data_IF_187766866548
#
_entry.id   IF_187766866548
#
_cell.length_a   1.000
_cell.length_b   1.000
_cell.length_c   1.000
_cell.angle_alpha   90.00
_cell.angle_beta   90.00
_cell.angle_gamma   90.00
#
_symmetry.space_group_name_H-M   'P 1'
#
loop_
_entity.id
_entity.type
_entity.pdbx_description
1 polymer ?
#
# COMPACT_ATOMS: atom_id res chain seq x y z
N UNK A 1 -27.77 16.75 -6.50
CA UNK A 1 -26.43 17.43 -5.54
C UNK A 1 -27.05 16.09 -4.29
N UNK A 2 -25.89 15.27 -4.35
CA UNK A 2 -26.25 14.59 -2.70
C UNK A 2 -25.01 13.78 -2.17
N UNK A 3 -25.40 13.53 -0.91
CA UNK A 3 -24.24 12.48 -0.73
C UNK A 3 -24.25 11.03 -0.99
N UNK A 4 -23.61 9.97 -1.37
CA UNK A 4 -23.32 8.98 -2.04
C UNK A 4 -22.45 7.77 -1.20
N UNK A 5 -23.10 7.24 -0.86
CA UNK A 5 -21.84 6.19 0.22
C UNK A 5 -21.69 4.79 -0.73
N UNK A 6 -20.19 4.35 -0.62
CA UNK A 6 -20.18 3.41 -1.97
C UNK A 6 -19.26 2.35 -1.11
N UNK A 7 -20.04 1.02 -1.57
CA UNK A 7 -18.82 0.03 -1.07
C UNK A 7 -18.41 -0.64 -1.84
N UNK A 8 -17.42 -0.87 -2.50
CA UNK A 8 -16.87 -1.79 -3.45
C UNK A 8 -15.98 -2.57 -3.18
N UNK A 9 -16.35 -4.00 -3.35
CA UNK A 9 -15.43 -5.20 -3.38
C UNK A 9 -14.90 -5.47 -4.80
N UNK A 10 -13.49 -5.20 -4.92
CA UNK A 10 -12.63 -5.21 -5.57
C UNK A 10 -12.57 -3.90 -6.46
N UNK A 11 -12.30 -2.94 -5.69
CA UNK A 11 -12.15 -1.37 -6.72
C UNK A 11 -10.97 -1.75 -7.46
N UNK A 12 -10.66 -2.76 -8.37
CA UNK A 12 -9.89 -2.47 -9.57
C UNK A 12 -10.05 -1.74 -10.81
N UNK A 13 -9.78 -0.77 -11.51
CA UNK A 13 -10.55 -0.09 -12.39
C UNK A 13 -9.30 -0.18 -13.68
N UNK A 14 -9.65 -0.65 -14.18
CA UNK A 14 -8.98 -0.80 -15.63
C UNK A 14 -7.55 -0.79 -16.09
N UNK A 15 -6.54 -1.40 -17.37
CA UNK A 15 -5.22 -1.18 -17.79
C UNK A 15 -4.39 -0.30 -17.00
N UNK A 16 -4.78 0.26 -16.28
CA UNK A 16 -3.71 1.48 -15.69
C UNK A 16 -3.31 1.37 -14.30
N UNK A 17 -4.25 0.84 -13.55
CA UNK A 17 -4.63 0.58 -12.36
C UNK A 17 -3.04 -0.15 -11.50
N UNK A 18 -2.45 0.97 -10.87
CA UNK A 18 -1.19 -0.17 -10.45
C UNK A 18 -1.20 -0.74 -9.20
N UNK A 19 -2.17 -0.14 -8.32
CA UNK A 19 -3.13 -0.23 -7.10
C UNK A 19 -4.43 -1.04 -7.34
N UNK A 20 -4.74 -2.01 -6.62
CA UNK A 20 -5.98 -2.66 -6.62
C UNK A 20 -6.33 -2.53 -5.22
N UNK A 21 -7.59 -2.08 -5.08
CA UNK A 21 -7.97 -2.50 -3.40
C UNK A 21 -8.84 -3.70 -3.17
N UNK A 22 -8.90 -4.06 -2.22
CA UNK A 22 -9.89 -5.63 -2.47
C UNK A 22 -10.92 -4.92 -2.17
N UNK A 23 -11.30 -3.98 -0.83
CA UNK A 23 -12.42 -3.61 -0.58
C UNK A 23 -12.42 -1.81 -0.15
N UNK A 24 -13.34 -1.33 -0.67
CA UNK A 24 -13.23 0.06 -0.11
C UNK A 24 -14.17 0.68 -0.09
N UNK A 25 -14.58 1.59 0.93
CA UNK A 25 -15.85 2.32 1.50
C UNK A 25 -15.78 3.52 1.46
N UNK A 26 -16.03 4.24 0.78
CA UNK A 26 -15.88 5.74 0.18
C UNK A 26 -17.48 6.15 0.73
N UNK A 27 -17.25 7.69 1.27
CA UNK A 27 -18.24 8.06 0.97
C UNK A 27 -17.91 9.33 0.61
N UNK A 28 -18.99 9.77 -0.36
CA UNK A 28 -18.72 11.50 -1.56
C UNK A 28 -19.59 11.87 -1.00
N UNK A 29 -19.06 13.65 -0.96
CA UNK A 29 -20.49 14.39 -1.18
C UNK A 29 -20.29 15.44 -2.18
N UNK A 30 -21.42 16.05 -2.31
CA UNK A 30 -21.62 16.69 -4.24
C UNK A 30 -21.33 16.28 -4.86
N UNK A 31 -21.78 14.93 -4.97
CA UNK A 31 -22.26 14.30 -5.92
C UNK A 31 -22.69 14.71 -7.10
N UNK A 32 -22.36 15.64 -8.22
CA UNK A 32 -23.06 15.71 -9.86
C UNK A 32 -22.84 14.99 -10.77
N UNK A 33 -23.57 14.05 -11.70
CA UNK A 33 -23.22 14.04 -13.04
C UNK A 33 -23.69 14.66 -14.01
N UNK A 34 -23.40 14.81 -15.20
CA UNK A 34 -23.54 15.14 -16.35
C UNK A 34 -23.43 14.14 -17.46
N UNK A 35 -24.36 14.87 -18.58
CA UNK A 35 -24.33 14.36 -19.86
C UNK A 35 -24.76 12.31 -19.25
N UNK A 36 -26.32 11.99 -19.25
CA UNK A 36 -26.77 11.18 -19.31
C UNK A 36 -26.26 10.09 -17.96
N UNK A 37 -24.72 10.51 -17.01
CA UNK A 37 -24.42 9.75 -16.27
C UNK A 37 -22.61 9.49 -17.01
N UNK A 38 -22.54 10.22 -18.04
CA UNK A 38 -21.20 9.40 -18.21
C UNK A 38 -19.96 10.69 -17.53
N UNK A 39 -20.40 11.30 -17.00
CA UNK A 39 -19.67 12.42 -16.06
C UNK A 39 -19.72 12.32 -15.21
N UNK A 40 -19.00 12.15 -13.82
CA UNK A 40 -19.55 12.69 -12.45
C UNK A 40 -18.44 13.45 -11.69
N UNK A 41 -18.55 14.46 -11.40
CA UNK A 41 -17.69 14.93 -10.58
C UNK A 41 -17.89 15.10 -9.03
N UNK A 42 -17.23 14.97 -8.21
CA UNK A 42 -17.43 14.64 -6.54
C UNK A 42 -16.33 15.33 -5.70
N UNK A 43 -16.75 16.19 -5.43
CA UNK A 43 -16.37 17.65 -4.41
C UNK A 43 -15.14 17.44 -3.60
N UNK A 44 -15.84 16.30 -2.83
CA UNK A 44 -14.68 15.29 -1.48
C UNK A 44 -15.32 13.84 -1.42
N UNK A 45 -14.50 13.35 -1.07
CA UNK A 45 -14.83 11.54 -1.18
C UNK A 45 -13.44 11.53 -0.48
N UNK A 46 -13.71 10.78 0.78
CA UNK A 46 -12.93 10.02 1.77
C UNK A 46 -13.40 8.51 2.17
N UNK A 47 -12.80 7.75 3.30
CA UNK A 47 -13.24 6.57 3.27
C UNK A 47 -11.85 5.44 3.55
N UNK A 48 -11.90 4.48 4.03
CA UNK A 48 -11.22 3.43 3.95
C UNK A 48 -11.13 2.10 2.30
N UNK A 49 -9.93 1.79 2.70
CA UNK A 49 -9.81 0.71 2.09
C UNK A 49 -8.92 -0.57 2.56
N UNK A 50 -8.74 -1.71 1.88
CA UNK A 50 -8.40 -3.25 2.24
C UNK A 50 -6.93 -3.84 1.35
N UNK A 51 -5.97 -3.19 1.31
CA UNK A 51 -4.74 -3.79 0.70
C UNK A 51 -4.44 -5.18 1.29
N UNK A 52 -4.69 -6.13 0.43
CA UNK A 52 -4.16 -7.75 1.19
C UNK A 52 -2.62 -7.85 0.91
N UNK A 53 -2.06 -8.86 1.75
CA UNK A 53 -1.14 -9.08 1.94
C UNK A 53 -0.19 -9.32 0.28
N UNK A 54 -1.17 -10.24 -0.42
CA UNK A 54 -0.27 -10.74 -2.12
C UNK A 54 -0.27 -9.66 -2.42
N UNK A 55 -1.36 -8.37 -2.60
CA UNK A 55 -1.25 -7.50 -3.93
C UNK A 55 0.39 -6.92 -2.93
N UNK A 56 0.30 -6.54 -1.95
CA UNK A 56 1.67 -5.78 -1.17
C UNK A 56 2.85 -6.39 -1.81
N UNK A 57 2.86 -7.85 -1.65
CA UNK A 57 4.12 -8.71 -2.25
C UNK A 57 4.34 -8.95 -3.70
N UNK A 58 3.45 -8.50 -4.50
CA UNK A 58 3.23 -8.32 -5.73
C UNK A 58 4.03 -6.70 -6.23
N UNK A 59 3.15 -5.48 -5.32
CA UNK A 59 4.37 -4.71 -5.70
C UNK A 59 5.66 -3.79 -5.16
N UNK A 60 6.02 -4.93 -3.47
CA UNK A 60 7.08 -5.25 -2.98
C UNK A 60 8.12 -6.16 -4.15
N UNK A 61 7.89 -6.90 -4.68
CA UNK A 61 8.65 -7.56 -5.41
C UNK A 61 9.01 -9.14 -4.60
N UNK A 62 8.45 -9.52 -3.37
CA UNK A 62 8.74 -9.81 -2.45
C UNK A 62 7.37 -10.44 -1.51
N UNK A 63 7.67 -11.31 -1.33
CA UNK A 63 6.65 -11.98 -0.05
C UNK A 63 6.97 -11.48 1.53
N UNK A 64 5.41 -10.61 1.78
CA UNK A 64 4.73 -9.50 2.60
C UNK A 64 4.25 -10.34 3.19
N UNK A 65 4.12 -10.40 4.88
CA UNK A 65 3.37 -10.81 5.87
C UNK A 65 3.17 -10.19 7.08
N UNK A 66 2.16 -10.11 7.49
CA UNK A 66 1.89 -9.37 9.18
C UNK A 66 2.80 -10.20 9.66
N UNK A 67 3.73 -9.53 10.61
CA UNK A 67 3.80 -9.99 12.03
C UNK A 67 3.12 -9.66 13.12
N UNK A 68 3.81 -9.46 14.27
CA UNK A 68 2.94 -9.06 15.57
C UNK A 68 3.16 -7.49 15.84
N UNK A 69 2.47 -7.15 16.45
CA UNK A 69 2.54 -5.80 16.86
C UNK A 69 2.13 -4.66 16.16
N UNK A 70 1.25 -4.66 15.01
CA UNK A 70 1.60 -3.65 13.51
C UNK A 70 2.87 -3.91 12.74
N UNK A 71 3.72 -4.88 13.01
CA UNK A 71 5.41 -5.17 12.18
C UNK A 71 4.87 -6.08 11.12
N UNK A 72 5.30 -5.70 10.13
CA UNK A 72 5.32 -6.52 8.63
C UNK A 72 6.57 -7.07 8.35
N UNK A 73 6.77 -8.71 8.12
CA UNK A 73 7.89 -9.38 7.68
C UNK A 73 7.90 -9.24 6.08
N UNK A 74 9.07 -8.96 5.62
CA UNK A 74 9.53 -9.17 4.36
C UNK A 74 10.91 -10.13 4.39
N UNK A 75 9.93 -11.39 3.38
CA UNK A 75 10.95 -12.29 3.08
C UNK A 75 11.60 -12.14 1.78
N UNK A 76 12.60 -12.42 1.69
CA UNK A 76 13.70 -12.54 0.52
C UNK A 76 15.10 -13.06 0.60
N UNK A 77 15.52 -13.40 -1.25
CA UNK A 77 16.61 -13.79 -0.98
C UNK A 77 18.11 -13.06 -1.33
N UNK A 78 19.12 -12.98 -0.82
CA UNK A 78 20.75 -11.86 -0.65
C UNK A 78 21.08 -13.15 -0.40
N UNK A 79 22.05 -12.19 -0.85
CA UNK A 79 23.74 -13.34 -0.93
C UNK A 79 24.75 -12.57 0.13
N UNK A 80 25.15 -13.74 0.95
CA UNK A 80 26.04 -12.84 2.25
C UNK A 80 27.16 -14.30 2.23
N UNK A 81 28.50 -13.34 1.98
CA UNK A 81 29.78 -14.39 1.99
C UNK A 81 29.93 -15.28 0.90
N UNK A 82 28.91 -14.94 -0.59
CA UNK A 82 29.00 -15.90 -2.07
C UNK A 82 27.94 -16.58 -1.75
N UNK A 83 27.43 -16.85 -0.76
CA UNK A 83 26.21 -17.53 -0.59
C UNK A 83 24.93 -17.08 -0.95
N UNK A 84 24.10 -17.58 -1.33
CA UNK A 84 22.56 -17.10 -1.24
C UNK A 84 21.65 -17.72 -0.18
N UNK A 85 21.02 -16.87 0.79
CA UNK A 85 20.44 -17.36 1.94
C UNK A 85 19.22 -16.24 1.70
N UNK A 86 18.21 -16.78 2.78
CA UNK A 86 17.56 -16.70 3.07
C UNK A 86 17.31 -15.27 3.59
N UNK A 87 17.03 -14.14 3.88
CA UNK A 87 17.00 -12.79 4.82
C UNK A 87 14.96 -12.83 4.99
N UNK A 88 14.96 -12.44 6.14
CA UNK A 88 13.53 -11.77 6.76
C UNK A 88 13.69 -10.55 7.22
N UNK A 89 13.02 -9.34 6.54
CA UNK A 89 13.26 -8.35 7.53
C UNK A 89 11.92 -7.82 8.17
N UNK A 90 11.96 -7.83 9.40
CA UNK A 90 10.81 -7.36 10.05
C UNK A 90 10.91 -5.68 10.36
N UNK A 91 9.57 -4.90 10.23
CA UNK A 91 9.74 -3.87 10.39
C UNK A 91 8.39 -2.94 10.62
N UNK A 92 8.14 -1.38 10.68
CA UNK A 92 7.05 -0.55 10.91
C UNK A 92 6.76 0.04 9.65
N UNK A 93 5.68 -0.86 9.02
CA UNK A 93 4.91 0.19 7.57
C UNK A 93 4.45 1.57 7.91
N UNK A 94 5.29 2.68 7.05
CA UNK A 94 4.88 3.99 7.52
C UNK A 94 4.68 4.63 6.06
N UNK A 95 3.62 5.65 5.45
CA UNK A 95 2.99 5.84 4.81
C UNK A 95 4.00 7.04 4.74
N UNK A 96 4.65 7.47 3.57
CA UNK A 96 5.14 8.94 2.90
C UNK A 96 3.73 9.36 1.67
N UNK A 97 3.00 10.45 2.87
CA UNK A 97 1.60 10.67 2.34
C UNK A 97 1.90 11.72 1.14
N UNK A 98 3.07 12.67 1.44
CA UNK A 98 3.42 13.50 -0.01
C UNK A 98 3.79 13.19 -0.83
N UNK A 99 4.75 11.42 -1.29
CA UNK A 99 5.05 10.81 -2.11
C UNK A 99 4.40 9.44 -2.76
N UNK A 100 3.34 9.38 -1.98
CA UNK A 100 2.17 8.45 -1.82
C UNK A 100 3.51 7.09 -2.03
N UNK A 101 4.26 6.72 -0.96
CA UNK A 101 4.38 5.97 -1.15
C UNK A 101 4.92 5.27 0.49
N UNK A 102 5.23 3.55 0.56
CA UNK A 102 4.79 2.92 2.08
C UNK A 102 6.40 2.60 1.98
N UNK A 103 6.59 2.85 2.99
CA UNK A 103 8.32 2.44 3.66
C UNK A 103 8.30 1.46 4.69
N UNK A 104 9.24 0.80 5.09
CA UNK A 104 9.57 0.02 6.22
C UNK A 104 10.49 0.57 7.49
N UNK A 105 10.53 1.17 8.63
CA UNK A 105 10.72 1.42 9.15
C UNK A 105 11.53 1.23 10.33
N UNK A 106 12.02 1.29 11.30
CA UNK A 106 12.55 0.20 12.49
C UNK A 106 12.86 -0.93 12.10
N UNK A 107 13.46 -0.87 10.68
CA UNK A 107 13.47 -2.52 10.41
C UNK A 107 14.79 -2.99 10.52
N UNK A 108 14.63 -4.39 10.90
CA UNK A 108 15.45 -5.35 11.36
C UNK A 108 15.66 -6.30 10.46
N UNK A 109 16.67 -7.05 10.42
CA UNK A 109 17.57 -8.23 9.50
C UNK A 109 17.79 -9.54 10.10
N UNK A 110 17.13 -10.35 9.82
CA UNK A 110 18.00 -11.96 10.47
C UNK A 110 18.21 -12.54 8.89
N UNK A 111 19.61 -13.12 9.26
CA UNK A 111 20.01 -14.05 8.15
C UNK A 111 19.77 -15.38 8.80
N UNK A 112 19.02 -16.75 7.84
CA UNK A 112 19.15 -18.13 8.34
C UNK A 112 21.02 -18.59 9.15
N UNK A 113 21.00 -18.25 9.86
CA UNK A 113 22.51 -19.19 10.29
C UNK A 113 23.43 -18.62 10.54
N UNK A 114 23.05 -17.27 9.95
CA UNK A 114 24.59 -15.75 10.21
C UNK A 114 23.99 -15.05 10.74
N UNK A 115 25.01 -15.02 11.97
CA UNK A 115 25.24 -13.63 12.78
C UNK A 115 26.00 -11.99 12.24
N UNK A 116 24.92 -11.18 11.62
CA UNK A 116 25.58 -10.64 10.94
C UNK A 116 25.84 -9.24 12.05
N UNK A 117 27.35 -8.13 11.75
CA UNK A 117 27.50 -7.24 12.32
C UNK A 117 26.69 -6.09 12.04
N UNK A 118 25.96 -5.09 13.04
CA UNK A 118 25.26 -3.94 12.83
C UNK A 118 25.24 -3.53 11.46
N UNK A 119 26.73 -2.78 10.84
CA UNK A 119 27.15 -2.40 9.82
C UNK A 119 26.48 -2.95 8.23
N UNK A 120 26.76 -4.39 8.41
CA UNK A 120 26.55 -5.11 7.06
C UNK A 120 25.05 -5.44 7.26
N UNK A 121 24.17 -5.60 8.54
CA UNK A 121 22.53 -5.70 8.53
C UNK A 121 21.99 -4.17 7.92
N UNK A 122 22.99 -3.18 8.15
CA UNK A 122 22.26 -2.00 7.79
C UNK A 122 22.44 -2.05 6.24
N UNK A 123 23.60 -2.00 5.84
CA UNK A 123 23.82 -2.03 4.59
C UNK A 123 23.04 -2.79 3.48
N UNK A 124 22.90 -4.08 4.16
CA UNK A 124 21.52 -4.61 3.62
C UNK A 124 20.45 -4.40 3.29
N UNK A 125 19.90 -3.74 4.62
CA UNK A 125 18.73 -3.27 4.71
C UNK A 125 18.60 -1.96 3.39
N UNK A 126 19.32 -1.24 3.63
CA UNK A 126 19.36 0.02 3.17
C UNK A 126 19.32 -0.75 1.01
N UNK A 127 20.18 -1.81 0.68
CA UNK A 127 19.86 -2.45 -0.68
C UNK A 127 18.82 -2.95 -0.94
N UNK A 128 18.26 -3.76 0.22
CA UNK A 128 16.81 -4.49 0.11
C UNK A 128 15.57 -3.72 0.37
N UNK A 129 15.39 -3.06 0.93
CA UNK A 129 14.66 -1.45 1.60
C UNK A 129 14.41 -1.32 0.47
N UNK A 130 13.15 -1.21 -0.74
CA UNK A 130 12.35 -0.08 -1.63
C UNK A 130 11.22 0.32 -1.83
N UNK A 131 11.16 1.50 -1.49
CA UNK A 131 9.43 2.35 -1.15
C UNK A 131 8.24 1.50 -2.52
N UNK A 132 7.22 1.17 -1.38
CA UNK A 132 6.32 0.81 -2.48
C UNK A 132 4.92 1.86 -2.72
N UNK A 133 4.82 1.70 -3.87
CA UNK A 133 4.39 3.00 -4.31
C UNK A 133 3.07 2.57 -4.38
N UNK A 134 2.37 3.66 -4.03
CA UNK A 134 0.55 3.73 -3.59
C UNK A 134 -0.14 4.26 -4.53
N UNK A 135 0.68 4.93 -6.07
CA UNK A 135 0.26 6.14 -6.65
C UNK A 135 -0.31 5.23 -7.97
N UNK A 136 -1.49 6.04 -8.52
CA UNK A 136 -2.56 4.87 -9.31
C UNK A 136 -3.69 4.52 -8.23
N UNK A 137 -3.81 4.69 -7.38
CA UNK A 137 -5.41 4.17 -6.55
C UNK A 137 -6.04 4.48 -7.26
N UNK A 138 -7.48 4.09 -7.70
CA UNK A 138 -8.27 3.87 -8.64
C UNK A 138 -8.84 5.65 -7.64
N UNK A 139 -9.49 6.09 -8.86
CA UNK A 139 -10.31 7.50 -8.49
C UNK A 139 -9.57 8.75 -8.59
N UNK A 140 -8.24 8.92 -8.63
CA UNK A 140 -7.54 9.70 -8.16
C UNK A 140 -7.48 10.32 -6.31
N UNK A 141 -8.04 8.89 -5.70
CA UNK A 141 -7.86 9.33 -4.20
C UNK A 141 -6.07 9.15 -4.21
N UNK A 142 -5.46 9.54 -3.00
CA UNK A 142 -4.90 9.47 -1.94
C UNK A 142 -4.91 9.02 -0.46
N UNK A 143 -3.77 7.87 -0.03
CA UNK A 143 -3.41 7.84 1.27
C UNK A 143 -3.21 8.75 2.04
N UNK A 144 -3.71 8.50 3.30
CA UNK A 144 -3.69 9.76 4.41
C UNK A 144 -3.15 8.54 5.53
N UNK A 145 -3.42 7.64 5.64
CA UNK A 145 -2.76 6.53 6.71
C UNK A 145 -2.98 5.63 6.54
N UNK A 146 -2.00 4.56 7.11
CA UNK A 146 -1.96 3.61 6.63
C UNK A 146 -2.11 2.78 8.19
N UNK A 147 -3.02 1.48 8.51
CA UNK A 147 -2.93 0.43 9.51
C UNK A 147 -2.65 -1.00 9.01
N UNK A 148 -1.26 -1.74 9.51
CA UNK A 148 -0.99 -3.23 8.97
C UNK A 148 -2.32 -3.71 9.93
N UNK A 149 -3.11 -5.04 9.47
CA UNK A 149 -3.44 -5.94 10.28
C UNK A 149 -3.26 -7.13 9.63
N UNK A 150 -3.76 -8.06 10.42
CA UNK A 150 -3.64 -9.42 9.63
C UNK A 150 -4.85 -9.88 8.77
N UNK A 151 -5.30 -8.97 8.24
CA UNK A 151 -6.09 -9.45 7.31
C UNK A 151 -5.47 -8.46 5.86
N UNK A 152 -5.08 -7.47 6.19
CA UNK A 152 -3.92 -6.86 5.24
C UNK A 152 -3.34 -5.10 5.90
N UNK A 153 -3.61 -4.38 5.09
CA UNK A 153 -3.11 -3.16 5.12
C UNK A 153 -4.46 -2.16 5.22
N UNK A 154 -4.87 -1.10 6.01
CA UNK A 154 -5.76 -0.34 6.02
C UNK A 154 -5.70 0.77 5.99
N UNK A 155 -5.92 1.23 4.70
CA UNK A 155 -5.83 2.83 4.21
C UNK A 155 -6.85 3.81 4.39
N UNK A 156 -6.62 4.67 4.92
CA UNK A 156 -7.02 5.74 4.99
C UNK A 156 -7.09 6.65 3.72
N UNK A 157 -7.97 7.15 2.73
CA UNK A 157 -8.05 7.81 1.43
C UNK A 157 -9.19 8.62 1.60
N UNK A 158 -8.38 9.55 1.18
CA UNK A 158 -8.97 11.22 0.64
C UNK A 158 -9.09 11.75 -0.99
N UNK A 159 -10.10 12.17 -1.43
CA UNK A 159 -9.90 12.86 -2.97
C UNK A 159 -10.59 14.28 -2.81
N UNK A 160 -10.32 15.07 -3.81
CA UNK A 160 -11.17 15.96 -3.56
C UNK A 160 -11.03 17.11 -5.22
N UNK A 161 -12.54 16.82 -5.62
CA UNK A 161 -12.93 17.73 -7.06
C UNK A 161 -12.05 16.32 -7.88
N UNK A 162 -12.80 14.94 -7.43
CA UNK A 162 -12.82 14.13 -8.38
C UNK A 162 -13.72 14.34 -9.59
N UNK A 163 -13.26 13.77 -10.82
CA UNK A 163 -13.32 13.98 -12.16
C UNK A 163 -13.69 11.77 -12.62
N UNK A 164 -14.41 11.84 -12.30
CA UNK A 164 -15.12 10.22 -13.52
C UNK A 164 -15.58 10.34 -14.48
N UNK A 165 -14.89 10.13 -15.81
CA UNK A 165 -15.48 9.86 -17.03
C UNK A 165 -14.62 9.12 -17.83
N UNK A 166 -14.88 8.97 -18.83
CA UNK A 166 -14.31 8.37 -20.42
C UNK A 166 -13.06 9.67 -20.80
#
# INVERSE_FOLDING_TARGET
>A
VGNVHVVADQLGVTSNARVTLVRADLAMTDVVTKDWFKTMTITHAEGTSLLDYARLSSLAGAPLTYGSEGRVELVTKTTVFGREVEAVITGLLRLNAKEQTMTLSDAKIAVAGVNLPDFTAQALLAALLRPISLRGIPLGLTATRITPAEDGVHVDLIGDNLAIGP
#
